data_IF_055508076161
#
_entry.id   IF_055508076161
#
_cell.length_a   1.000
_cell.length_b   1.000
_cell.length_c   1.000
_cell.angle_alpha   90.00
_cell.angle_beta   90.00
_cell.angle_gamma   90.00
#
_symmetry.space_group_name_H-M   'P 1'
#
loop_
_entity.id
_entity.type
_entity.pdbx_description
1 polymer ?
#
# COMPACT_ATOMS: atom_id res chain seq x y z
N UNK A 1 6.22 46.63 5.01
CA UNK A 1 5.20 45.58 5.71
C UNK A 1 5.01 44.41 5.26
N UNK A 2 6.02 43.46 6.18
CA UNK A 2 6.37 42.36 6.22
C UNK A 2 5.40 41.20 6.71
N UNK A 3 4.47 40.82 5.85
CA UNK A 3 3.20 40.15 5.98
C UNK A 3 3.80 38.63 6.58
N UNK A 4 4.08 38.45 7.70
CA UNK A 4 4.14 36.79 8.65
C UNK A 4 3.47 36.04 8.61
N UNK A 5 3.26 35.68 7.01
CA UNK A 5 2.64 34.55 6.54
C UNK A 5 2.80 33.50 7.65
N UNK A 6 2.16 33.32 8.68
CA UNK A 6 2.16 31.95 9.66
C UNK A 6 1.81 30.71 8.28
N UNK A 7 3.28 30.46 8.07
CA UNK A 7 2.67 28.93 7.75
C UNK A 7 2.51 27.71 8.51
N UNK A 8 0.96 27.52 7.93
CA UNK A 8 0.13 26.40 9.01
C UNK A 8 1.04 24.89 8.15
N UNK A 9 0.98 23.96 9.33
CA UNK A 9 1.55 23.05 8.93
C UNK A 9 0.45 22.39 8.14
N UNK A 10 0.94 21.33 6.94
CA UNK A 10 -0.14 20.94 6.09
C UNK A 10 -0.40 19.70 6.38
N UNK A 11 -1.32 19.84 6.93
CA UNK A 11 -1.63 18.14 7.18
C UNK A 11 -2.10 17.23 6.31
N UNK A 12 -2.22 16.14 6.23
CA UNK A 12 -2.96 14.69 5.25
C UNK A 12 -4.75 15.23 4.81
N UNK A 13 -5.15 15.95 5.76
CA UNK A 13 -6.17 16.47 5.51
C UNK A 13 -6.50 17.57 4.49
N UNK A 14 -5.26 18.50 4.21
CA UNK A 14 -5.33 19.59 3.60
C UNK A 14 -4.68 19.38 2.14
N UNK A 15 -3.67 18.01 1.86
CA UNK A 15 -3.77 17.28 0.79
C UNK A 15 -4.57 16.51 0.10
N UNK A 16 -5.53 15.59 0.67
CA UNK A 16 -6.63 15.65 0.16
C UNK A 16 -7.52 16.51 -0.44
N UNK A 17 -7.61 17.74 0.26
CA UNK A 17 -8.66 18.91 -0.10
C UNK A 17 -8.21 19.27 -1.77
N UNK A 18 -6.24 19.77 -1.44
CA UNK A 18 -5.63 20.21 -2.82
C UNK A 18 -5.90 19.60 -3.72
N UNK A 19 -5.57 17.82 -3.49
CA UNK A 19 -5.94 17.03 -4.83
C UNK A 19 -7.22 17.18 -5.08
N UNK A 20 -8.10 17.62 -4.64
CA UNK A 20 -9.58 17.24 -4.95
C UNK A 20 -9.45 18.56 -6.21
N UNK A 21 -8.78 19.48 -5.82
CA UNK A 21 -8.64 20.87 -6.71
C UNK A 21 -8.01 20.88 -7.63
N UNK A 22 -7.17 19.93 -7.24
CA UNK A 22 -6.49 19.71 -8.40
C UNK A 22 -6.99 19.00 -10.03
N UNK A 23 -7.86 18.08 -9.49
CA UNK A 23 -8.83 16.86 -10.42
C UNK A 23 -9.42 17.86 -11.02
N UNK A 24 -10.48 18.93 -10.17
CA UNK A 24 -11.87 19.40 -10.34
C UNK A 24 -11.72 20.56 -10.52
N UNK A 25 -11.62 21.52 -11.93
CA UNK A 25 -11.45 22.52 -12.45
C UNK A 25 -12.38 23.91 -11.51
N UNK A 26 -13.04 23.51 -10.85
CA UNK A 26 -13.85 24.59 -9.35
C UNK A 26 -14.77 23.98 -8.41
N UNK A 27 -14.20 24.20 -7.56
CA UNK A 27 -15.00 23.88 -6.21
C UNK A 27 -15.77 24.45 -5.36
N UNK A 28 -16.85 24.65 -5.15
CA UNK A 28 -18.11 25.44 -4.95
C UNK A 28 -17.41 25.81 -2.82
N UNK A 29 -17.27 27.35 -3.40
CA UNK A 29 -16.57 28.06 -2.34
C UNK A 29 -18.18 28.14 -1.00
N UNK A 30 -19.22 28.14 -1.12
CA UNK A 30 -20.34 28.67 -0.63
C UNK A 30 -20.16 27.41 0.72
N UNK A 31 -19.74 26.09 0.51
CA UNK A 31 -19.08 25.33 1.94
C UNK A 31 -17.70 25.17 1.70
N UNK A 32 -17.13 26.45 1.99
CA UNK A 32 -15.81 26.44 2.59
C UNK A 32 -15.82 25.71 3.88
N UNK A 33 -14.57 25.34 4.53
CA UNK A 33 -14.31 24.96 5.73
C UNK A 33 -12.86 25.77 6.23
N UNK A 34 -12.44 25.22 7.60
CA UNK A 34 -11.47 25.70 7.53
C UNK A 34 -10.26 25.20 6.91
N UNK A 35 -9.92 23.74 6.45
CA UNK A 35 -9.30 23.68 5.29
C UNK A 35 -9.05 24.44 4.51
N UNK A 36 -10.07 24.81 3.70
CA UNK A 36 -9.92 25.68 2.30
C UNK A 36 -9.42 26.72 2.79
N UNK A 37 -9.97 27.53 4.05
CA UNK A 37 -9.03 28.87 4.61
C UNK A 37 -7.72 28.62 4.70
N UNK A 38 -6.98 27.67 5.49
CA UNK A 38 -5.82 27.20 5.27
C UNK A 38 -5.10 27.69 4.40
N UNK A 39 -5.65 26.44 3.36
CA UNK A 39 -4.96 26.54 2.23
C UNK A 39 -5.19 27.77 0.85
N UNK A 40 -5.66 28.67 1.22
CA UNK A 40 -6.00 29.99 0.91
C UNK A 40 -5.41 31.16 1.23
N UNK A 41 -5.11 30.89 2.33
CA UNK A 41 -4.18 31.91 3.24
C UNK A 41 -2.67 31.47 3.17
N UNK A 42 -2.40 29.82 2.57
CA UNK A 42 -1.08 29.84 2.11
C UNK A 42 -1.03 30.09 0.56
N UNK A 43 -1.89 30.31 0.05
CA UNK A 43 -1.83 30.90 -1.25
C UNK A 43 -1.66 29.38 -2.46
N UNK A 44 -2.04 28.61 -1.87
CA UNK A 44 -2.33 27.29 -2.72
C UNK A 44 -3.55 27.13 -3.62
N UNK A 45 -4.60 27.69 -2.99
CA UNK A 45 -5.95 27.87 -3.60
C UNK A 45 -6.36 29.21 -4.04
N UNK A 46 -7.33 29.82 -4.57
CA UNK A 46 -7.72 30.81 -4.63
C UNK A 46 -9.13 31.00 -4.75
N UNK A 47 -9.84 32.12 -4.36
CA UNK A 47 -11.25 32.39 -4.62
C UNK A 47 -11.30 33.06 -5.91
N UNK A 48 -12.32 32.23 -7.26
CA UNK A 48 -12.59 32.43 -8.19
C UNK A 48 -14.41 33.07 -8.23
N UNK A 49 -14.36 34.76 -8.83
CA UNK A 49 -16.42 34.49 -9.27
C UNK A 49 -15.96 33.90 -10.22
N UNK A 50 -17.52 33.16 -11.17
CA UNK A 50 -17.78 32.37 -12.38
C UNK A 50 -18.64 33.19 -12.22
N UNK A 51 -19.03 33.22 -13.92
CA UNK A 51 -20.46 34.06 -14.38
C UNK A 51 -21.82 33.28 -13.23
N UNK A 52 -22.43 34.77 -13.03
CA UNK A 52 -23.78 33.97 -12.66
C UNK A 52 -23.58 34.48 -10.84
N UNK A 53 -21.94 34.90 -10.07
CA UNK A 53 -22.02 35.87 -8.82
C UNK A 53 -21.43 34.14 -8.27
N UNK A 54 -21.34 32.90 -8.95
CA UNK A 54 -20.90 32.12 -8.30
C UNK A 54 -19.48 31.41 -7.93
N UNK A 55 -19.15 31.81 -6.60
CA UNK A 55 -18.35 31.68 -6.00
C UNK A 55 -17.30 30.43 -5.75
N UNK A 56 -16.24 30.01 -6.43
CA UNK A 56 -15.49 28.86 -6.36
C UNK A 56 -14.14 29.18 -6.09
N UNK A 57 -13.41 27.98 -5.32
CA UNK A 57 -11.70 27.97 -5.30
C UNK A 57 -11.51 27.26 -6.75
N UNK A 58 -10.21 27.61 -6.89
CA UNK A 58 -9.22 26.98 -8.07
C UNK A 58 -8.30 26.73 -7.17
N UNK A 59 -7.16 25.50 -8.06
CA UNK A 59 -5.55 25.65 -7.31
C UNK A 59 -4.73 26.49 -7.99
N UNK A 60 -4.22 27.26 -7.48
CA UNK A 60 -2.97 28.16 -7.79
C UNK A 60 -1.80 27.33 -8.51
N UNK A 61 -0.88 27.72 -9.28
CA UNK A 61 0.78 27.59 -9.05
C UNK A 61 0.97 26.92 -8.31
N UNK A 62 1.27 27.87 -7.21
CA UNK A 62 2.05 27.53 -6.19
C UNK A 62 1.46 26.43 -5.66
N UNK A 63 0.51 25.89 -4.99
CA UNK A 63 -0.45 24.62 -4.65
C UNK A 63 0.12 23.63 -5.84
N UNK A 64 -0.04 23.66 -7.21
CA UNK A 64 0.44 22.45 -7.98
C UNK A 64 2.17 22.17 -7.51
N UNK A 65 2.87 23.39 -7.09
CA UNK A 65 4.02 23.04 -7.29
C UNK A 65 3.83 22.33 -6.01
N UNK A 66 3.55 23.05 -4.66
CA UNK A 66 3.39 21.94 -3.45
C UNK A 66 2.80 20.87 -3.40
N UNK A 67 2.07 21.28 -4.21
CA UNK A 67 1.13 19.18 -4.35
C UNK A 67 2.07 18.41 -5.28
N UNK A 68 2.86 18.42 -6.39
CA UNK A 68 3.87 17.60 -6.50
C UNK A 68 5.30 17.53 -6.03
N UNK A 69 5.58 18.17 -4.95
CA UNK A 69 6.73 17.95 -3.73
C UNK A 69 5.93 17.08 -2.73
N UNK A 70 5.21 17.17 -2.50
CA UNK A 70 4.33 16.23 -1.90
C UNK A 70 4.01 14.74 -2.24
N UNK A 71 3.90 14.67 -3.53
CA UNK A 71 4.14 13.52 -4.24
C UNK A 71 5.32 13.08 -4.48
N UNK A 72 6.63 13.68 -4.52
CA UNK A 72 7.90 13.08 -3.99
C UNK A 72 8.23 12.69 -3.13
N UNK A 73 7.61 13.30 -2.06
CA UNK A 73 7.81 13.23 -0.18
C UNK A 73 7.09 11.52 0.03
N UNK A 74 5.72 11.69 -0.79
CA UNK A 74 5.35 10.04 -0.56
C UNK A 74 6.08 9.20 -1.03
N UNK A 75 6.24 9.35 -2.78
CA UNK A 75 6.90 8.39 -3.43
C UNK A 75 8.49 8.07 -2.27
N UNK A 76 9.48 9.03 -2.02
CA UNK A 76 10.32 8.42 -1.80
C UNK A 76 10.04 7.62 -0.18
N UNK A 77 9.11 8.66 0.95
CA UNK A 77 8.48 7.52 1.73
C UNK A 77 8.27 6.19 1.87
N UNK A 78 7.81 6.09 0.71
CA UNK A 78 7.80 4.56 0.57
C UNK A 78 8.41 3.65 -0.47
N UNK A 79 9.55 4.06 -0.80
CA UNK A 79 10.70 3.45 -1.78
C UNK A 79 10.99 2.42 -0.78
N UNK A 80 11.69 2.44 0.90
CA UNK A 80 12.07 1.72 1.12
C UNK A 80 11.34 0.74 1.11
N UNK A 81 10.51 0.67 1.60
CA UNK A 81 9.08 -0.72 1.19
C UNK A 81 9.05 -1.27 0.47
N UNK A 82 9.02 -0.76 -1.03
CA UNK A 82 8.61 -1.39 -2.28
C UNK A 82 10.12 -1.78 -2.84
N UNK A 83 11.40 -1.28 -2.34
CA UNK A 83 12.77 -1.99 -2.44
C UNK A 83 13.05 -2.83 -1.47
N UNK A 84 12.40 -3.20 -0.49
CA UNK A 84 12.24 -4.20 0.51
C UNK A 84 11.36 -6.01 -0.20
N UNK A 85 10.20 -5.13 -0.69
CA UNK A 85 9.39 -6.02 -1.53
C UNK A 85 9.86 -6.40 -2.41
N UNK A 86 10.64 -5.67 -3.60
CA UNK A 86 11.17 -5.90 -4.41
C UNK A 86 12.55 -7.05 -4.25
N UNK A 87 13.27 -6.99 -3.47
CA UNK A 87 14.58 -7.65 -3.27
C UNK A 87 13.97 -9.10 -2.52
N UNK A 88 12.90 -9.29 -1.75
CA UNK A 88 11.87 -10.49 -1.53
C UNK A 88 11.32 -11.10 -2.30
N UNK A 89 11.17 -10.39 -3.02
CA UNK A 89 10.55 -10.98 -4.54
C UNK A 89 11.50 -12.24 -5.27
N UNK A 90 12.50 -11.23 -5.53
CA UNK A 90 14.06 -11.47 -5.93
C UNK A 90 14.27 -13.18 -5.04
N UNK A 91 14.50 -13.02 -4.04
CA UNK A 91 14.84 -14.37 -3.27
C UNK A 91 13.94 -15.01 -3.16
N UNK A 92 12.73 -14.94 -3.41
CA UNK A 92 11.53 -16.35 -3.68
C UNK A 92 12.01 -16.37 -5.01
N UNK A 93 12.01 -15.91 -6.35
CA UNK A 93 12.64 -16.63 -7.57
C UNK A 93 13.63 -17.36 -7.82
N UNK A 94 14.59 -16.97 -6.63
CA UNK A 94 16.17 -17.82 -6.70
C UNK A 94 15.28 -19.02 -6.18
N UNK A 95 14.44 -19.21 -5.09
CA UNK A 95 13.88 -20.42 -4.43
C UNK A 95 12.91 -21.23 -5.56
N UNK A 96 12.77 -20.76 -6.82
CA UNK A 96 11.66 -21.37 -7.84
C UNK A 96 10.39 -21.40 -7.60
N UNK A 97 9.91 -19.84 -7.25
CA UNK A 97 8.47 -19.12 -6.75
C UNK A 97 8.42 -18.03 -7.48
N UNK A 98 7.28 -18.68 -8.47
CA UNK A 98 6.51 -17.31 -9.13
C UNK A 98 5.85 -15.97 -8.13
N UNK A 99 6.34 -14.90 -8.49
CA UNK A 99 5.76 -13.81 -7.41
C UNK A 99 4.86 -12.53 -8.24
N UNK A 100 4.22 -11.99 -7.27
CA UNK A 100 3.30 -10.93 -7.56
C UNK A 100 3.73 -9.78 -6.69
N UNK A 101 3.98 -8.57 -6.97
CA UNK A 101 3.97 -7.45 -6.02
C UNK A 101 3.12 -6.89 -6.30
N UNK A 102 2.47 -6.19 -5.17
CA UNK A 102 0.79 -5.66 -5.03
C UNK A 102 0.28 -5.98 -6.23
N UNK A 103 -0.63 -6.80 -6.50
CA UNK A 103 -1.33 -7.41 -6.82
C UNK A 103 -2.99 -7.74 -6.51
N UNK A 104 -3.67 -7.06 -6.45
CA UNK A 104 -4.87 -6.93 -6.17
C UNK A 104 -5.98 -8.29 -6.24
N UNK A 105 -6.56 -9.01 -5.07
CA UNK A 105 -7.81 -9.47 -5.35
C UNK A 105 -8.84 -9.05 -4.48
N UNK A 106 -10.22 -9.63 -5.49
CA UNK A 106 -11.03 -9.86 -4.74
C UNK A 106 -11.78 -10.82 -3.81
N UNK A 107 -12.07 -10.90 -2.60
CA UNK A 107 -11.86 -12.15 -1.98
C UNK A 107 -13.65 -11.84 -1.29
N UNK A 108 -13.93 -13.02 -0.76
CA UNK A 108 -15.31 -12.97 -0.32
C UNK A 108 -15.46 -13.31 1.09
N UNK A 109 -15.34 -12.30 1.81
CA UNK A 109 -15.38 -12.71 3.31
C UNK A 109 -17.00 -12.55 4.03
N UNK A 110 -17.16 -12.84 5.02
CA UNK A 110 -17.94 -13.05 6.31
C UNK A 110 -18.66 -11.51 6.26
N UNK A 111 -18.29 -10.20 5.71
CA UNK A 111 -18.57 -9.13 6.02
C UNK A 111 -18.65 -8.74 4.48
N UNK A 112 -18.60 -9.63 3.67
CA UNK A 112 -18.53 -9.50 2.09
C UNK A 112 -17.83 -9.21 0.80
N UNK A 113 -17.85 -8.57 0.06
CA UNK A 113 -16.49 -8.62 -0.89
C UNK A 113 -15.68 -7.56 -0.52
N UNK A 114 -14.11 -7.96 -0.46
CA UNK A 114 -13.26 -7.62 0.06
C UNK A 114 -11.72 -7.16 -1.02
N UNK A 115 -11.60 -6.19 -1.19
CA UNK A 115 -10.24 -6.01 -2.53
C UNK A 115 -9.35 -5.87 -1.06
N UNK A 116 -7.96 -6.93 -1.40
CA UNK A 116 -7.09 -7.18 -0.63
C UNK A 116 -5.43 -7.17 -1.54
N UNK A 117 -4.64 -6.78 -1.33
CA UNK A 117 -3.45 -6.16 -1.74
C UNK A 117 -2.27 -6.47 -1.10
N UNK A 118 -2.02 -8.09 -1.07
CA UNK A 118 -0.44 -8.09 -0.37
C UNK A 118 0.88 -7.51 -1.11
N UNK A 119 1.68 -6.90 -0.21
CA UNK A 119 2.70 -6.91 -0.75
C UNK A 119 3.58 -7.54 -1.85
N UNK A 120 3.74 -8.88 -1.16
CA UNK A 120 3.97 -9.52 -2.04
C UNK A 120 3.35 -11.09 -2.43
N UNK A 121 3.48 -11.98 -3.18
CA UNK A 121 2.14 -13.31 -3.30
C UNK A 121 3.13 -13.62 -4.05
N UNK A 122 2.82 -15.09 -3.99
CA UNK A 122 3.71 -15.77 -4.38
C UNK A 122 3.39 -17.55 -4.63
N UNK A 123 3.94 -18.38 -5.72
CA UNK A 123 3.64 -19.59 -6.19
C UNK A 123 4.47 -20.50 -6.15
N UNK A 124 4.40 -21.48 -5.17
CA UNK A 124 5.39 -22.69 -6.35
C UNK A 124 5.23 -22.68 -7.92
N UNK A 125 6.61 -22.78 -8.53
CA UNK A 125 6.37 -23.11 -10.39
C UNK A 125 6.40 -24.67 -10.59
N UNK A 126 4.86 -24.68 -10.77
CA UNK A 126 4.36 -26.11 -11.05
C UNK A 126 2.77 -26.38 -11.54
N UNK A 127 2.43 -27.38 -12.74
CA UNK A 127 1.18 -27.15 -12.96
C UNK A 127 0.51 -27.95 -12.12
N UNK A 128 0.92 -28.94 -11.26
CA UNK A 128 0.13 -29.40 -10.20
C UNK A 128 -0.83 -28.40 -9.34
N UNK A 129 -2.06 -28.02 -9.67
CA UNK A 129 -2.82 -27.72 -8.64
C UNK A 129 -3.09 -27.43 -6.82
N UNK A 130 -2.28 -28.91 -6.83
CA UNK A 130 -2.41 -29.48 -5.25
C UNK A 130 -0.84 -29.26 -4.55
N UNK A 131 0.04 -28.49 -5.47
CA UNK A 131 1.32 -28.38 -5.19
C UNK A 131 1.58 -26.74 -5.21
N UNK A 132 0.92 -25.97 -5.96
CA UNK A 132 1.42 -24.29 -5.94
C UNK A 132 1.40 -23.80 -4.78
N UNK A 133 1.03 -23.76 -3.46
CA UNK A 133 1.51 -23.71 -2.48
C UNK A 133 1.35 -21.82 -2.49
N UNK A 134 0.33 -21.14 -2.18
CA UNK A 134 0.29 -20.24 -2.60
C UNK A 134 0.48 -19.59 -0.95
N UNK A 135 1.27 -18.12 -1.23
CA UNK A 135 2.03 -17.56 0.31
C UNK A 135 1.85 -15.96 0.01
N UNK A 136 1.33 -14.84 1.00
CA UNK A 136 1.63 -13.65 1.13
C UNK A 136 2.63 -13.76 2.22
N UNK A 137 3.36 -12.70 1.85
CA UNK A 137 4.26 -11.61 2.75
C UNK A 137 4.22 -9.97 2.62
N UNK A 138 3.83 -9.96 3.83
CA UNK A 138 3.70 -8.50 4.03
C UNK A 138 4.37 -7.46 4.85
N UNK A 139 5.43 -6.43 4.13
CA UNK A 139 6.19 -5.95 3.92
C UNK A 139 6.71 -5.23 5.23
N UNK A 140 7.10 -5.03 6.24
CA UNK A 140 7.18 -3.62 6.94
C UNK A 140 8.40 -3.21 7.40
N UNK A 141 8.34 -2.01 6.94
CA UNK A 141 10.19 -0.97 7.20
C UNK A 141 9.81 0.06 8.39
N UNK A 142 8.90 -0.15 9.06
CA UNK A 142 8.56 0.35 10.56
C UNK A 142 8.07 0.05 11.79
N UNK A 143 8.54 -0.11 12.82
CA UNK A 143 7.35 -0.71 13.84
C UNK A 143 6.33 -0.44 13.77
N UNK A 144 5.48 0.94 13.77
CA UNK A 144 4.70 1.84 13.61
C UNK A 144 3.94 0.88 12.66
N UNK A 145 4.21 0.87 11.59
CA UNK A 145 3.39 0.13 10.35
C UNK A 145 3.20 -1.35 11.04
N UNK A 146 3.84 -2.50 11.47
CA UNK A 146 3.72 -3.22 11.94
C UNK A 146 2.93 -3.55 12.99
N UNK A 147 2.85 -2.58 14.11
CA UNK A 147 1.97 -2.44 14.89
C UNK A 147 0.54 -2.17 14.40
N UNK A 148 0.89 -0.89 13.83
CA UNK A 148 -0.74 -0.92 13.08
C UNK A 148 -1.56 -2.37 11.70
N UNK A 149 -0.75 -2.90 11.83
CA UNK A 149 -0.59 -4.26 10.90
C UNK A 149 -1.94 -5.21 11.63
N UNK A 150 -0.68 -5.54 13.04
CA UNK A 150 -0.81 -6.36 13.97
C UNK A 150 -2.75 -6.12 14.70
N UNK A 151 -2.82 -5.00 14.87
CA UNK A 151 -3.91 -4.57 15.09
C UNK A 151 -5.27 -4.60 14.35
N UNK A 152 -5.31 -4.91 12.83
CA UNK A 152 -6.09 -5.03 12.23
C UNK A 152 -6.46 -6.58 11.58
N UNK A 153 -6.89 -7.47 12.49
CA UNK A 153 -7.23 -9.02 12.07
C UNK A 153 -7.92 -9.18 10.93
N UNK A 154 -8.50 -8.06 10.25
CA UNK A 154 -9.39 -8.41 9.57
C UNK A 154 -8.67 -8.71 8.19
N UNK A 155 -7.40 -7.56 7.88
CA UNK A 155 -6.60 -7.47 6.91
C UNK A 155 -6.16 -9.46 6.62
N UNK A 156 -5.78 -9.81 7.82
CA UNK A 156 -4.83 -11.17 7.37
C UNK A 156 -6.59 -11.99 7.43
N UNK A 157 -7.23 -12.23 7.68
CA UNK A 157 -8.43 -12.65 7.67
C UNK A 157 -9.05 -13.20 5.95
N UNK A 158 -8.61 -11.96 5.38
CA UNK A 158 -8.51 -11.99 3.74
C UNK A 158 -7.24 -12.49 3.12
N UNK A 159 -6.18 -12.29 3.35
CA UNK A 159 -4.92 -13.21 3.33
C UNK A 159 -5.45 -14.81 3.15
N UNK A 160 -6.16 -14.97 4.32
CA UNK A 160 -6.29 -16.76 4.26
C UNK A 160 -6.66 -17.23 3.66
N UNK A 161 -7.93 -16.34 2.72
CA UNK A 161 -8.74 -17.31 1.68
C UNK A 161 -7.76 -17.09 0.45
N UNK A 162 -6.54 -16.76 0.24
CA UNK A 162 -5.57 -16.81 -1.08
C UNK A 162 -4.85 -17.73 -0.55
N UNK A 163 -4.03 -17.69 0.61
CA UNK A 163 -2.62 -17.71 1.30
C UNK A 163 -3.14 -19.08 2.13
N UNK A 164 -1.97 -20.52 1.68
CA UNK A 164 -1.75 -21.34 2.52
C UNK A 164 -0.92 -21.39 3.77
N UNK A 165 -0.20 -19.84 3.58
CA UNK A 165 0.81 -19.26 4.57
C UNK A 165 1.17 -17.90 4.45
N UNK A 166 0.95 -16.63 5.86
CA UNK A 166 0.76 -15.51 5.84
C UNK A 166 2.38 -15.13 6.59
N UNK A 167 3.00 -14.37 5.71
CA UNK A 167 4.19 -13.89 6.41
C UNK A 167 4.20 -12.78 6.88
N UNK A 168 4.83 -11.91 7.85
CA UNK A 168 5.66 -11.01 7.77
C UNK A 168 6.89 -10.64 7.32
N UNK A 169 7.39 -9.92 6.53
CA UNK A 169 8.89 -9.75 6.03
C UNK A 169 9.18 -8.32 6.30
N UNK A 170 10.77 -8.23 7.39
CA UNK A 170 11.48 -7.08 7.13
C UNK A 170 12.74 -7.14 7.87
N UNK A 171 13.04 -5.87 8.07
CA UNK A 171 14.58 -5.72 7.84
C UNK A 171 15.22 -6.96 9.49
N UNK A 172 16.02 -7.31 9.26
CA UNK A 172 16.90 -8.00 10.69
C UNK A 172 16.85 -7.11 11.71
N UNK A 173 16.40 -7.37 13.13
CA UNK A 173 16.09 -6.52 14.53
C UNK A 173 14.80 -5.79 14.44
N UNK A 174 14.02 -5.55 13.20
CA UNK A 174 13.10 -5.25 13.40
C UNK A 174 11.49 -5.54 14.24
N UNK A 175 11.50 -6.91 13.41
CA UNK A 175 10.29 -7.70 14.18
C UNK A 175 10.81 -8.88 14.45
N UNK A 176 10.59 -9.20 16.12
CA UNK A 176 10.94 -10.07 17.41
C UNK A 176 10.08 -11.88 17.14
N UNK A 177 10.30 -12.49 16.65
CA UNK A 177 9.66 -13.80 15.90
C UNK A 177 7.98 -13.79 17.10
N UNK A 178 8.16 -13.49 18.46
CA UNK A 178 7.24 -13.67 19.47
C UNK A 178 6.12 -12.86 19.36
N UNK A 179 6.35 -11.62 18.58
CA UNK A 179 5.56 -10.39 18.46
C UNK A 179 4.54 -10.69 17.38
N UNK A 180 4.76 -11.48 16.52
CA UNK A 180 4.25 -12.11 15.52
C UNK A 180 2.70 -13.11 15.61
N UNK A 181 1.61 -12.48 15.23
CA UNK A 181 0.67 -12.88 15.42
C UNK A 181 0.43 -14.72 15.32
N UNK A 182 -0.67 -15.43 15.48
CA UNK A 182 -0.62 -16.62 15.73
C UNK A 182 -0.61 -17.02 14.23
N UNK A 183 -0.25 -17.90 14.20
CA UNK A 183 0.02 -18.41 12.29
C UNK A 183 0.78 -17.73 11.56
N UNK A 184 1.13 -16.73 12.00
CA UNK A 184 2.03 -15.84 11.23
C UNK A 184 2.94 -16.31 11.20
N UNK A 185 4.11 -16.61 10.19
CA UNK A 185 5.30 -16.66 9.79
C UNK A 185 6.40 -15.12 10.17
N UNK A 186 7.76 -15.07 9.95
CA UNK A 186 8.21 -14.17 9.63
C UNK A 186 9.59 -14.69 9.02
N UNK A 187 9.97 -13.67 8.15
CA UNK A 187 11.03 -13.48 7.47
C UNK A 187 11.82 -12.52 7.32
N UNK A 188 13.43 -12.48 7.72
CA UNK A 188 14.01 -11.28 7.94
C UNK A 188 15.33 -11.36 6.84
N UNK A 189 15.19 -9.84 6.43
CA UNK A 189 16.52 -9.49 5.58
C UNK A 189 17.61 -9.31 6.33
N UNK A 190 18.63 -10.27 6.13
CA UNK A 190 19.97 -10.18 6.43
C UNK A 190 21.18 -10.30 5.70
N UNK A 191 21.42 -9.31 5.74
CA UNK A 191 22.34 -8.35 4.80
C UNK A 191 21.58 -9.02 2.70
N UNK A 192 22.28 -9.75 2.25
CA UNK A 192 21.80 -9.85 0.86
C UNK A 192 20.89 -11.11 0.78
N UNK A 193 20.92 -11.41 1.70
CA UNK A 193 19.90 -12.06 1.82
C UNK A 193 18.59 -12.45 2.86
N UNK A 194 17.70 -13.80 2.73
CA UNK A 194 16.49 -13.56 3.60
C UNK A 194 16.57 -14.78 4.73
N UNK A 195 16.00 -14.42 5.72
CA UNK A 195 16.08 -15.63 6.66
C UNK A 195 14.96 -16.04 7.50
N UNK A 196 14.32 -17.36 7.36
CA UNK A 196 12.79 -17.30 7.96
C UNK A 196 12.69 -17.56 9.47
N UNK A 197 13.13 -16.46 9.91
CA UNK A 197 13.04 -16.44 11.58
C UNK A 197 11.82 -16.92 12.34
N UNK A 198 10.38 -17.22 11.72
CA UNK A 198 9.43 -18.23 12.31
C UNK A 198 8.91 -18.63 10.79
N UNK A 199 8.24 -19.74 11.42
CA UNK A 199 7.53 -20.66 10.32
C UNK A 199 6.03 -20.34 10.72
N UNK A 200 5.36 -19.94 9.40
CA UNK A 200 4.10 -19.86 9.31
C UNK A 200 2.94 -20.75 9.77
N UNK A 201 2.45 -21.28 10.34
CA UNK A 201 1.15 -22.06 10.07
C UNK A 201 0.54 -22.29 9.18
N UNK A 202 0.32 -23.80 8.01
CA UNK A 202 0.05 -23.96 7.15
C UNK A 202 -1.66 -24.25 7.14
N UNK A 203 -2.48 -22.95 6.44
CA UNK A 203 -4.13 -23.39 6.59
C UNK A 203 -4.14 -23.66 5.19
N UNK A 204 -4.80 -25.03 4.67
CA UNK A 204 -5.01 -25.20 3.19
C UNK A 204 -6.02 -24.43 2.50
N UNK A 205 -5.94 -24.25 1.16
CA UNK A 205 -6.30 -23.00 0.36
C UNK A 205 -6.68 -23.73 -1.29
N UNK A 206 -7.84 -23.22 -1.95
CA UNK A 206 -8.26 -23.60 -3.13
C UNK A 206 -8.28 -21.87 -3.81
N UNK A 207 -7.33 -21.91 -5.08
CA UNK A 207 -7.51 -20.58 -5.61
C UNK A 207 -8.80 -20.95 -6.64
N UNK A 208 -9.63 -20.30 -6.86
CA UNK A 208 -10.38 -20.86 -8.03
C UNK A 208 -10.46 -20.08 -9.10
N UNK A 209 -11.03 -20.47 -10.41
CA UNK A 209 -10.79 -19.58 -11.81
C UNK A 209 -10.51 -17.98 -11.77
N UNK A 210 -11.50 -16.88 -10.83
CA UNK A 210 -11.29 -15.69 -10.83
C UNK A 210 -9.81 -15.46 -10.55
N UNK A 211 -9.23 -16.32 -9.56
CA UNK A 211 -8.38 -15.77 -9.00
C UNK A 211 -6.81 -16.23 -10.08
N UNK A 212 -7.35 -17.14 -10.69
CA UNK A 212 -6.32 -18.08 -11.49
C UNK A 212 -6.46 -16.89 -12.91
N UNK A 213 -7.21 -16.85 -13.14
CA UNK A 213 -7.68 -15.32 -14.19
C UNK A 213 -7.22 -13.78 -14.14
N UNK A 214 -7.00 -13.75 -12.87
CA UNK A 214 -6.46 -12.25 -12.22
C UNK A 214 -5.27 -12.28 -12.29
N UNK A 215 -4.35 -13.72 -11.95
CA UNK A 215 -2.91 -13.93 -12.32
C UNK A 215 -2.36 -14.13 -13.85
N UNK A 216 -3.02 -14.75 -14.48
CA UNK A 216 -3.04 -14.41 -16.14
C UNK A 216 -2.85 -13.15 -16.61
N UNK A 217 -3.80 -12.52 -16.61
CA UNK A 217 -4.10 -10.88 -17.18
C UNK A 217 -3.17 -10.29 -16.19
N UNK A 218 -2.37 -9.86 -15.16
CA UNK A 218 -1.22 -9.43 -14.04
C UNK A 218 -0.12 -10.72 -13.87
N UNK A 219 0.77 -10.62 -15.00
CA UNK A 219 1.23 -11.56 -15.11
C UNK A 219 2.68 -11.08 -14.47
N UNK A 220 2.92 -12.14 -13.56
CA UNK A 220 3.73 -11.63 -12.49
C UNK A 220 5.12 -12.21 -12.77
N UNK A 221 6.44 -12.26 -12.14
CA UNK A 221 7.94 -13.05 -12.55
C UNK A 221 7.78 -14.49 -12.10
N UNK A 222 8.22 -14.95 -12.96
CA UNK A 222 7.98 -16.56 -13.27
C UNK A 222 9.53 -16.51 -13.44
N UNK A 223 10.08 -17.29 -12.75
CA UNK A 223 11.64 -17.89 -12.76
C UNK A 223 11.53 -19.38 -13.90
N UNK A 224 12.47 -19.37 -14.86
CA UNK A 224 12.57 -20.38 -15.45
C UNK A 224 12.51 -21.96 -14.79
N UNK A 225 11.62 -22.66 -15.95
CA UNK A 225 11.78 -24.32 -15.29
C UNK A 225 12.94 -24.86 -15.51
N UNK A 226 13.76 -25.00 -14.70
CA UNK A 226 14.87 -25.74 -15.02
C UNK A 226 14.46 -27.51 -14.59
#
# INVERSE_FOLDING_TARGET
MTTNTQSHCLTRQHYKRLRWYFKAPAGNASLADNIDLHLAASGLIERVERFGGVVCFRITTPGTVELAAENQREIERRKPHHSLASRLARWLQEQGRATWENIEFIVETPAGRQAIRPDVFSLATTCNPARITPHVYEVKVSRRDFLADVAQPKKRAGYAIIAERVFYAAPAGMISPDECPDGCGLVLEDGDTFVVARKAKRQPVQLGPAQFMNLILKPGVVPDLV
#
